data_IF_826591718938
#
_entry.id   IF_826591718938
#
_cell.length_a   1.000
_cell.length_b   1.000
_cell.length_c   1.000
_cell.angle_alpha   90.00
_cell.angle_beta   90.00
_cell.angle_gamma   90.00
#
_symmetry.space_group_name_H-M   'P 1'
#
loop_
_entity.id
_entity.type
_entity.pdbx_description
1 polymer ?
#
# COMPACT_ATOMS: atom_id res chain seq x y z
N UNK A 1 -8.98 -10.31 -0.32
CA UNK A 1 -10.62 -10.60 -1.41
C UNK A 1 -10.82 -9.85 -2.64
N UNK A 2 -11.12 -10.36 -3.72
CA UNK A 2 -11.33 -9.81 -4.80
C UNK A 2 -12.95 -9.08 -4.75
N UNK A 3 -13.43 -7.81 -4.71
CA UNK A 3 -14.64 -7.20 -4.36
C UNK A 3 -14.80 -6.64 -5.39
N UNK A 4 -15.89 -7.00 -5.98
CA UNK A 4 -16.45 -5.74 -7.45
C UNK A 4 -15.69 -5.53 -8.45
N UNK A 5 -16.17 -5.19 -9.80
CA UNK A 5 -15.95 -5.03 -11.02
C UNK A 5 -15.67 -7.33 -11.78
N UNK A 6 -15.44 -6.70 -13.03
CA UNK A 6 -15.13 -8.02 -14.28
C UNK A 6 -13.92 -8.33 -14.50
N UNK A 7 -13.66 -9.88 -13.44
CA UNK A 7 -12.60 -10.29 -13.36
C UNK A 7 -12.32 -10.57 -14.87
N UNK A 8 -12.49 -10.56 -16.24
CA UNK A 8 -12.15 -10.28 -17.15
C UNK A 8 -11.34 -9.28 -17.34
N UNK A 9 -11.82 -7.53 -16.92
CA UNK A 9 -11.19 -6.79 -17.20
C UNK A 9 -10.20 -6.45 -16.55
N UNK A 10 -10.15 -6.78 -15.47
CA UNK A 10 -8.65 -6.47 -14.52
C UNK A 10 -7.36 -7.11 -15.07
N UNK A 11 -6.61 -6.11 -15.31
CA UNK A 11 -4.95 -6.37 -15.85
C UNK A 11 -4.75 -7.57 -14.31
N UNK A 12 -4.56 -8.92 -14.98
CA UNK A 12 -3.28 -10.32 -13.88
C UNK A 12 -2.59 -9.70 -12.98
N UNK A 13 -1.34 -8.57 -13.41
CA UNK A 13 -0.88 -8.08 -12.50
C UNK A 13 -1.36 -7.39 -11.50
N UNK A 14 -2.46 -6.74 -11.43
CA UNK A 14 -3.56 -6.17 -10.35
C UNK A 14 -3.20 -6.84 -9.13
N UNK A 15 -3.60 -8.34 -9.20
CA UNK A 15 -3.32 -9.35 -8.38
C UNK A 15 -2.00 -9.78 -6.94
N UNK A 16 -1.08 -9.79 -7.89
CA UNK A 16 0.17 -10.30 -7.61
C UNK A 16 0.67 -8.32 -7.01
N UNK A 17 0.24 -7.53 -7.35
CA UNK A 17 0.73 -5.99 -6.60
C UNK A 17 -0.02 -5.94 -5.29
N UNK A 18 -1.28 -6.29 -5.21
CA UNK A 18 -1.90 -5.47 -4.02
C UNK A 18 -1.70 -6.68 -2.68
N UNK A 19 -1.54 -7.83 -3.10
CA UNK A 19 -0.56 -8.48 -2.34
C UNK A 19 0.39 -8.45 -2.09
N UNK A 20 1.66 -7.96 -3.01
CA UNK A 20 2.35 -7.18 -2.45
C UNK A 20 2.55 -5.94 -1.86
N UNK A 21 1.71 -5.10 -2.02
CA UNK A 21 1.77 -3.61 -1.76
C UNK A 21 0.98 -4.30 -0.30
N UNK A 22 0.00 -5.19 0.26
CA UNK A 22 -0.31 -5.43 1.86
C UNK A 22 0.80 -6.01 2.34
N UNK A 23 1.60 -7.08 2.12
CA UNK A 23 3.04 -8.04 2.60
C UNK A 23 3.88 -6.81 2.65
N UNK A 24 4.26 -5.68 2.02
CA UNK A 24 5.13 -4.34 1.96
C UNK A 24 4.65 -3.34 3.13
N UNK A 25 3.34 -2.63 3.04
CA UNK A 25 2.81 -2.21 4.63
C UNK A 25 3.08 -3.06 5.45
N UNK A 26 2.67 -4.64 5.77
CA UNK A 26 2.98 -4.96 7.19
C UNK A 26 4.17 -5.38 7.08
N UNK A 27 5.68 -5.38 6.95
CA UNK A 27 6.67 -5.89 6.70
C UNK A 27 7.33 -4.38 6.98
N UNK A 28 6.91 -3.17 6.91
CA UNK A 28 7.54 -2.16 7.41
C UNK A 28 6.61 -0.91 8.71
N UNK A 29 5.41 -1.56 9.15
CA UNK A 29 4.50 -0.91 10.00
C UNK A 29 4.95 -1.70 11.30
N UNK A 30 5.13 -1.04 11.96
CA UNK A 30 5.51 -1.21 13.78
C UNK A 30 4.41 -0.68 14.60
N UNK A 31 4.00 -1.16 15.70
CA UNK A 31 3.26 -0.96 16.68
C UNK A 31 3.04 0.18 17.47
N UNK A 32 4.54 0.70 17.03
CA UNK A 32 4.80 2.77 16.97
C UNK A 32 4.95 3.34 15.69
N UNK A 33 4.89 2.51 14.89
CA UNK A 33 5.04 3.48 13.33
C UNK A 33 4.60 3.37 12.27
N UNK A 34 3.14 3.77 11.65
CA UNK A 34 2.89 3.14 10.36
C UNK A 34 3.27 3.63 9.40
N UNK A 35 3.73 2.99 7.94
CA UNK A 35 4.18 3.88 7.18
C UNK A 35 3.40 2.57 6.07
N UNK A 36 2.56 4.03 4.95
CA UNK A 36 2.24 3.19 4.01
C UNK A 36 3.04 2.73 2.90
N UNK A 37 2.65 2.05 1.46
CA UNK A 37 3.81 1.82 0.35
C UNK A 37 3.68 3.07 0.03
N UNK A 38 3.07 4.29 -0.09
CA UNK A 38 3.42 5.57 -0.60
C UNK A 38 4.52 6.36 0.07
N UNK A 39 4.50 5.98 1.79
CA UNK A 39 5.72 6.17 1.99
C UNK A 39 6.98 5.98 1.69
N UNK A 40 7.51 4.73 0.84
CA UNK A 40 8.47 4.26 0.67
C UNK A 40 8.95 4.77 -1.20
N UNK A 41 7.90 5.01 -1.95
CA UNK A 41 8.28 5.69 -3.23
C UNK A 41 9.72 6.44 -3.63
N UNK A 42 9.31 7.38 -2.52
CA UNK A 42 11.12 8.16 -2.32
C UNK A 42 12.45 7.25 -2.16
N UNK A 43 12.15 6.64 -1.52
CA UNK A 43 13.00 5.74 -0.73
C UNK A 43 13.65 4.73 -1.83
N UNK A 44 12.86 4.13 -2.70
CA UNK A 44 13.40 3.10 -3.48
C UNK A 44 13.79 3.63 -4.57
N UNK A 45 14.11 5.01 -5.21
CA UNK A 45 14.41 5.74 -6.29
C UNK A 45 15.97 5.79 -6.48
N UNK A 46 16.46 5.27 -7.57
CA UNK A 46 17.82 5.68 -7.61
C UNK A 46 18.55 7.22 -7.67
N UNK A 47 19.33 7.05 -7.05
CA UNK A 47 20.60 8.41 -7.12
C UNK A 47 19.85 9.27 -5.28
N UNK A 48 20.19 8.14 -4.75
CA UNK A 48 20.07 8.70 -3.25
C UNK A 48 19.42 7.93 -2.25
N UNK A 49 18.31 7.13 -3.00
CA UNK A 49 16.68 6.86 -2.08
C UNK A 49 17.61 5.25 -0.92
N UNK A 50 17.39 5.25 0.41
CA UNK A 50 18.04 4.82 1.27
C UNK A 50 17.91 3.36 1.20
N UNK A 51 16.60 2.61 0.52
CA UNK A 51 16.03 1.98 -0.13
C UNK A 51 16.26 1.40 -1.32
N UNK A 52 17.11 2.38 -2.11
CA UNK A 52 17.32 1.40 -3.96
C UNK A 52 17.66 0.11 -4.15
N UNK A 53 16.58 -0.35 -5.23
CA UNK A 53 17.10 -1.71 -5.13
C UNK A 53 16.20 -2.56 -4.06
N UNK A 54 15.23 -2.62 -3.54
CA UNK A 54 14.79 -3.36 -2.79
C UNK A 54 13.55 -4.13 -3.84
N UNK A 55 12.59 -3.25 -4.29
CA UNK A 55 11.74 -4.36 -5.14
C UNK A 55 11.94 -4.97 -5.85
N UNK A 56 13.26 -5.22 -6.21
CA UNK A 56 14.81 -5.57 -7.77
C UNK A 56 15.01 -7.09 -6.75
N UNK A 57 15.23 -6.57 -5.56
CA UNK A 57 15.35 -7.71 -4.66
C UNK A 57 14.77 -8.95 -3.73
N UNK A 58 13.36 -8.82 -3.98
CA UNK A 58 12.20 -9.55 -3.40
C UNK A 58 11.19 -10.18 -4.18
N UNK A 59 11.69 -11.31 -5.08
CA UNK A 59 10.86 -12.28 -5.77
C UNK A 59 9.63 -12.69 -5.37
N UNK A 60 8.98 -12.76 -6.23
CA UNK A 60 7.37 -13.31 -6.51
C UNK A 60 7.45 -14.75 -6.24
N UNK A 61 6.55 -15.38 -5.80
CA UNK A 61 6.11 -17.00 -6.07
C UNK A 61 4.84 -16.53 -6.82
N UNK A 62 5.22 -16.98 -8.08
CA UNK A 62 3.62 -16.42 -9.12
C UNK A 62 2.86 -17.72 -9.24
N UNK A 63 3.53 -19.26 -8.45
CA UNK A 63 2.39 -20.38 -7.98
C UNK A 63 1.44 -19.69 -7.06
N UNK A 64 2.12 -19.34 -5.92
CA UNK A 64 1.36 -19.02 -5.07
C UNK A 64 0.61 -17.80 -5.34
N UNK A 65 0.63 -16.73 -6.31
CA UNK A 65 -0.19 -15.59 -6.84
C UNK A 65 -0.92 -16.47 -7.62
N UNK A 66 -0.60 -16.96 -8.86
CA UNK A 66 -1.90 -17.58 -9.73
C UNK A 66 -2.20 -18.86 -9.69
N UNK A 67 -1.60 -19.73 -9.27
CA UNK A 67 -1.54 -21.48 -9.47
C UNK A 67 -1.56 -21.74 -10.82
N UNK A 68 -2.69 -22.44 -10.71
CA UNK A 68 -2.95 -23.12 -12.35
C UNK A 68 -3.97 -22.37 -13.21
N UNK A 69 -4.13 -22.60 -14.72
CA UNK A 69 -5.14 -21.92 -15.61
C UNK A 69 -6.62 -22.55 -14.73
N UNK A 70 -6.66 -23.66 -14.25
CA UNK A 70 -7.96 -24.39 -13.29
C UNK A 70 -8.28 -23.14 -12.24
N UNK A 71 -7.47 -22.62 -11.77
CA UNK A 71 -7.91 -21.55 -10.28
C UNK A 71 -8.15 -20.41 -10.28
N UNK A 72 -8.15 -20.03 -11.64
CA UNK A 72 -8.50 -18.64 -11.74
C UNK A 72 -10.29 -18.31 -11.80
N UNK A 73 -11.33 -19.93 -11.27
CA UNK A 73 -12.15 -19.84 -10.95
C UNK A 73 -12.33 -19.47 -9.67
N UNK A 74 -11.68 -19.27 -9.06
CA UNK A 74 -11.25 -19.21 -7.29
C UNK A 74 -10.42 -17.88 -6.87
N UNK A 75 -10.60 -17.17 -7.73
CA UNK A 75 -9.80 -15.83 -7.38
C UNK A 75 -10.94 -14.88 -6.86
N UNK A 76 -10.09 -14.58 -5.61
CA UNK A 76 -11.11 -13.94 -4.51
C UNK A 76 -12.15 -14.47 -3.82
N UNK A 77 -12.45 -15.79 -4.30
CA UNK A 77 -12.81 -16.49 -3.76
C UNK A 77 -12.01 -17.31 -1.81
N UNK A 78 -13.14 -17.63 -0.83
CA UNK A 78 -12.48 -18.48 0.54
C UNK A 78 -11.34 -19.70 -0.27
N UNK A 79 -11.31 -20.20 -1.27
CA UNK A 79 -10.12 -21.36 -1.43
C UNK A 79 -9.33 -20.65 -2.84
N UNK A 80 -9.59 -18.93 -2.77
CA UNK A 80 -8.05 -18.57 -3.53
C UNK A 80 -7.01 -19.19 -3.15
N UNK A 81 -6.35 -19.58 -4.42
CA UNK A 81 -4.70 -19.74 -4.33
C UNK A 81 -4.22 -19.14 -3.75
N UNK A 82 -3.73 -17.86 -3.14
CA UNK A 82 -3.34 -16.91 -2.48
C UNK A 82 -3.41 -17.49 -0.74
N UNK A 83 -4.72 -17.89 -0.34
CA UNK A 83 -5.28 -18.32 1.22
C UNK A 83 -3.78 -19.07 1.76
N UNK A 84 -3.57 -18.76 3.12
CA UNK A 84 -2.33 -19.22 3.85
C UNK A 84 -1.19 -19.27 2.87
N UNK A 85 -0.55 -18.88 1.86
CA UNK A 85 0.37 -18.55 0.83
C UNK A 85 1.28 -17.39 1.38
N UNK A 86 2.62 -17.30 1.16
CA UNK A 86 3.25 -16.06 0.81
C UNK A 86 3.94 -15.68 -0.80
N UNK A 87 3.08 -14.67 -0.98
CA UNK A 87 3.07 -14.40 -2.94
C UNK A 87 4.72 -13.79 -2.59
N UNK A 88 4.91 -12.94 -1.35
CA UNK A 88 6.44 -12.40 -1.80
C UNK A 88 6.16 -10.83 -2.67
N UNK A 89 7.59 -10.20 -2.49
CA UNK A 89 7.87 -9.07 -3.70
C UNK A 89 7.74 -8.19 -2.80
N UNK A 90 8.42 -6.65 -3.13
CA UNK A 90 7.70 -5.73 -2.50
C UNK A 90 7.27 -4.37 -3.57
N UNK A 91 6.06 -3.82 -2.71
CA UNK A 91 5.53 -2.93 -4.12
C UNK A 91 5.52 -1.34 -3.03
N UNK A 92 5.91 -0.36 -3.87
CA UNK A 92 6.17 0.68 -2.89
C UNK A 92 4.90 2.44 -3.71
N UNK A 93 4.09 1.61 -4.45
CA UNK A 93 2.87 2.66 -4.81
C UNK A 93 1.84 2.71 -3.66
N UNK A 94 1.10 3.83 -4.12
CA UNK A 94 0.03 3.69 -3.03
C UNK A 94 -0.78 2.86 -2.70
N UNK A 95 -1.70 2.35 -1.80
CA UNK A 95 -2.74 1.76 -1.26
C UNK A 95 -2.20 0.49 -0.58
N UNK A 96 -0.85 0.15 -0.24
CA UNK A 96 -0.76 -0.79 1.07
C UNK A 96 -0.69 -0.07 2.03
N UNK A 97 -0.94 -0.31 3.24
CA UNK A 97 -2.18 -0.01 4.91
C UNK A 97 -1.78 -0.97 5.91
N UNK A 98 -1.19 -0.53 6.50
CA UNK A 98 -0.64 -1.43 7.71
C UNK A 98 -2.45 -1.31 8.52
N UNK A 99 -2.78 -2.58 8.75
CA UNK A 99 -3.80 -2.73 10.19
C UNK A 99 -3.51 -3.08 11.12
N UNK A 100 -4.56 -1.94 12.39
CA UNK A 100 -4.46 -1.76 13.30
C UNK A 100 -5.48 -2.26 14.27
N UNK A 101 -5.33 -2.80 15.34
CA UNK A 101 -6.13 -2.82 16.37
C UNK A 101 -6.14 -2.35 17.46
N UNK A 102 -7.21 -2.03 18.71
CA UNK A 102 -6.66 -1.44 20.18
C UNK A 102 -6.86 -2.77 20.46
N UNK A 103 -5.55 -2.91 21.53
CA UNK A 103 -5.38 -4.01 22.16
C UNK A 103 -5.27 -3.43 23.80
N UNK A 104 -6.09 -3.38 24.80
CA UNK A 104 -6.03 -2.31 26.29
C UNK A 104 -5.88 -1.31 25.58
N UNK A 105 -4.81 -0.48 25.85
CA UNK A 105 -4.47 0.49 25.54
C UNK A 105 -3.82 0.77 24.56
N UNK A 106 -3.21 0.04 24.12
CA UNK A 106 -1.98 -0.12 23.01
C UNK A 106 -2.59 -0.52 21.79
N UNK A 107 -2.22 -0.07 20.71
CA UNK A 107 -2.45 -0.28 18.87
C UNK A 107 -1.57 -0.62 18.96
N UNK A 108 -2.13 -1.95 18.04
CA UNK A 108 -1.13 -2.89 17.44
C UNK A 108 -1.32 -3.31 16.07
N UNK A 109 -0.47 -3.02 15.07
CA UNK A 109 -0.03 -3.87 13.82
C UNK A 109 -0.92 -5.13 14.09
N UNK A 110 -1.67 -5.42 13.25
CA UNK A 110 -2.14 -7.24 13.30
C UNK A 110 -2.30 -7.58 11.37
N UNK A 111 -1.86 -6.59 10.62
CA UNK A 111 -1.33 -7.25 9.31
C UNK A 111 -1.72 -6.10 8.07
N UNK A 112 -1.58 -6.14 7.16
CA UNK A 112 -1.80 -5.67 5.76
C UNK A 112 -2.57 -5.53 4.99
N UNK A 113 -3.27 -4.40 4.39
CA UNK A 113 -4.52 -4.09 3.57
C UNK A 113 -3.58 -3.65 1.82
N UNK A 114 -3.84 -4.46 0.72
CA UNK A 114 -3.02 -3.77 -0.68
C UNK A 114 -4.32 -3.70 -1.48
N UNK A 115 -4.75 -2.47 -2.20
CA UNK A 115 -5.09 -2.62 -3.45
C UNK A 115 -4.66 -2.18 -4.80
N UNK A 116 -5.00 -2.74 -5.51
CA UNK A 116 -4.76 -2.68 -6.85
C UNK A 116 -5.88 -2.32 -8.33
N UNK A 117 -5.57 -1.37 -9.15
CA UNK A 117 -6.78 -1.48 -9.93
C UNK A 117 -7.28 -0.46 -10.44
N UNK A 118 -6.43 0.66 -10.00
CA UNK A 118 -6.55 2.07 -10.59
C UNK A 118 -5.26 2.67 -10.60
N UNK A 119 -4.98 4.00 -10.58
CA UNK A 119 -4.00 4.84 -10.28
C UNK A 119 -3.50 4.69 -8.68
N UNK A 120 -2.32 4.50 -8.43
CA UNK A 120 -1.86 4.30 -6.98
C UNK A 120 -2.62 4.92 -5.66
N UNK A 121 -3.02 6.41 -6.71
CA UNK A 121 -3.46 7.61 -5.64
C UNK A 121 -5.03 7.77 -5.47
N UNK A 122 -5.55 6.84 -6.15
CA UNK A 122 -6.98 6.55 -6.11
C UNK A 122 -7.19 4.82 -5.39
N UNK A 123 -6.08 4.00 -5.89
CA UNK A 123 -6.12 2.85 -5.27
C UNK A 123 -6.23 3.49 -3.07
N UNK A 124 -4.75 4.19 -2.89
CA UNK A 124 -4.44 4.51 -1.77
C UNK A 124 -5.66 5.22 -1.33
N UNK A 125 -6.41 6.18 -1.95
CA UNK A 125 -7.73 6.55 -1.33
C UNK A 125 -9.30 5.44 -0.95
N UNK A 126 -9.22 4.42 -1.77
CA UNK A 126 -9.71 3.19 -1.81
C UNK A 126 -9.35 2.47 -0.47
N UNK A 127 -8.21 1.73 -0.46
CA UNK A 127 -7.48 1.19 0.81
C UNK A 127 -7.70 2.30 2.26
N UNK A 128 -7.66 3.25 2.46
CA UNK A 128 -7.30 4.27 3.32
C UNK A 128 -9.40 3.92 3.71
N UNK A 129 -10.00 4.39 3.18
CA UNK A 129 -11.97 3.89 3.13
C UNK A 129 -12.02 2.95 3.71
N UNK A 130 -11.96 1.60 2.74
CA UNK A 130 -11.62 0.20 3.19
C UNK A 130 -11.16 -0.06 5.12
N UNK A 131 -9.86 0.38 5.42
CA UNK A 131 -9.07 -0.29 6.45
C UNK A 131 -10.00 0.73 7.61
N UNK A 132 -10.58 2.05 7.40
CA UNK A 132 -11.71 2.92 8.34
C UNK A 132 -12.82 2.21 8.44
N UNK A 133 -13.31 1.61 7.23
CA UNK A 133 -14.59 1.04 7.15
C UNK A 133 -14.98 -0.18 8.22
N UNK A 134 -13.78 -0.71 8.00
CA UNK A 134 -13.60 -2.13 8.87
C UNK A 134 -13.09 -1.96 10.47
N UNK A 135 -13.37 -0.80 10.73
CA UNK A 135 -12.27 -0.45 11.72
C UNK A 135 -11.05 -1.13 12.59
N UNK A 136 -10.19 -1.00 11.56
CA UNK A 136 -8.89 -1.20 11.25
C UNK A 136 -7.73 -0.69 11.15
N UNK A 137 -7.89 0.74 11.57
CA UNK A 137 -7.47 1.94 11.56
C UNK A 137 -6.85 2.62 13.19
N UNK A 138 -6.85 2.11 14.31
CA UNK A 138 -6.72 2.27 15.41
C UNK A 138 -5.17 3.04 15.41
N UNK A 139 -4.74 4.01 15.05
CA UNK A 139 -3.48 4.84 14.69
C UNK A 139 -3.42 5.75 15.50
N UNK A 140 -4.27 6.39 16.65
CA UNK A 140 -4.39 7.86 17.00
C UNK A 140 -2.94 7.85 18.13
N UNK A 141 -2.18 7.01 18.40
CA UNK A 141 -0.85 7.16 19.28
C UNK A 141 0.04 6.69 18.02
N UNK A 142 0.20 6.11 17.30
CA UNK A 142 1.06 5.60 16.63
C UNK A 142 1.63 6.56 15.22
N UNK A 143 2.79 6.32 15.58
CA UNK A 143 3.64 7.70 14.61
C UNK A 143 3.88 7.52 13.11
N UNK A 144 4.04 8.52 12.45
CA UNK A 144 4.02 8.39 11.15
C UNK A 144 4.90 9.43 10.28
N UNK A 145 4.81 9.53 8.96
CA UNK A 145 5.12 10.54 8.29
C UNK A 145 4.49 11.19 7.26
N UNK A 146 3.71 11.44 7.75
CA UNK A 146 2.84 12.32 6.39
C UNK A 146 3.10 13.45 7.55
N UNK A 147 3.13 13.94 8.17
CA UNK A 147 3.27 15.13 8.80
C UNK A 147 1.21 15.45 8.94
N UNK A 148 0.84 14.91 9.15
CA UNK A 148 -0.94 14.61 9.90
C UNK A 148 -1.15 13.59 11.05
N UNK A 149 -0.98 14.46 12.19
CA UNK A 149 -1.50 13.30 13.40
C UNK A 149 -2.72 12.55 13.04
N UNK A 150 -4.16 13.24 12.09
CA UNK A 150 -4.85 12.39 12.45
C UNK A 150 -5.06 11.51 11.06
N UNK A 151 -3.52 11.62 10.62
CA UNK A 151 -3.36 10.52 9.14
C UNK A 151 -2.18 10.04 8.69
N UNK A 152 -1.45 9.62 10.19
CA UNK A 152 -0.02 9.27 10.13
C UNK A 152 0.79 8.68 8.68
N UNK A 153 0.28 7.52 8.70
CA UNK A 153 1.13 7.09 7.51
C UNK A 153 -0.07 7.63 6.09
N UNK A 154 -0.61 8.66 5.73
CA UNK A 154 -1.32 8.86 4.49
C UNK A 154 0.01 9.37 3.35
N UNK A 155 -0.38 9.17 2.52
CA UNK A 155 -0.05 9.41 1.16
C UNK A 155 0.81 11.39 1.39
N UNK A 156 1.58 11.18 0.57
CA UNK A 156 2.11 12.75 0.98
C UNK A 156 3.07 12.92 -0.81
N UNK A 157 2.43 14.07 -0.86
CA UNK A 157 2.90 14.88 -2.13
C UNK A 157 3.76 15.58 -2.41
N UNK A 158 5.01 15.32 -2.17
CA UNK A 158 6.01 16.53 -1.80
C UNK A 158 6.91 16.74 -2.63
N UNK A 159 6.72 15.82 -3.44
CA UNK A 159 8.33 15.49 -5.16
C UNK A 159 8.14 16.89 -5.61
N UNK A 160 9.15 17.57 -6.18
CA UNK A 160 9.48 18.75 -6.83
C UNK A 160 10.37 18.47 -7.53
N UNK A 161 10.84 19.33 -8.69
CA UNK A 161 11.55 19.29 -9.56
C UNK A 161 11.59 18.05 -10.68
N UNK A 162 10.05 17.85 -11.15
CA UNK A 162 10.18 16.34 -12.39
C UNK A 162 9.19 17.21 -13.44
N UNK A 163 9.98 18.46 -13.58
CA UNK A 163 9.10 18.86 -14.78
C UNK A 163 10.10 18.77 -15.98
N UNK A 164 10.84 17.78 -15.86
CA UNK A 164 11.71 17.53 -17.35
C UNK A 164 11.62 16.02 -17.82
N UNK A 165 11.00 15.70 -18.33
CA UNK A 165 10.90 14.23 -19.41
C UNK A 165 12.17 13.30 -19.01
N UNK A 166 11.62 12.46 -18.09
CA UNK A 166 13.00 11.35 -17.37
C UNK A 166 13.24 11.65 -15.72
N UNK A 167 12.86 12.88 -15.77
CA UNK A 167 13.62 13.91 -14.41
C UNK A 167 12.59 13.03 -12.90
N UNK A 168 13.52 11.94 -12.10
CA UNK A 168 12.59 11.98 -10.97
C UNK A 168 12.49 12.72 -9.73
N UNK A 169 11.75 13.48 -9.51
CA UNK A 169 11.73 14.50 -8.58
C UNK A 169 12.15 14.33 -7.07
N UNK A 170 12.04 15.16 -6.47
CA UNK A 170 12.86 14.82 -5.12
C UNK A 170 12.00 15.41 -4.66
N UNK A 171 11.81 14.82 -3.11
CA UNK A 171 10.98 14.65 -2.30
C UNK A 171 11.82 15.19 -1.08
N UNK A 172 11.03 16.18 -0.24
CA UNK A 172 12.08 17.08 0.68
C UNK A 172 11.98 16.02 2.14
N UNK A 173 10.73 15.77 2.65
CA UNK A 173 10.62 14.43 3.42
C UNK A 173 11.31 13.32 2.96
N UNK A 174 11.62 12.82 2.06
CA UNK A 174 12.04 12.10 1.91
C UNK A 174 11.29 10.18 1.59
N UNK A 175 9.51 11.00 1.51
CA UNK A 175 8.51 10.28 1.93
C UNK A 175 7.51 10.24 0.67
N UNK A 176 7.66 10.82 -0.10
CA UNK A 176 7.00 11.09 -1.28
C UNK A 176 6.20 10.47 -1.85
N UNK A 177 5.45 11.09 -2.91
CA UNK A 177 4.38 9.95 -3.40
C UNK A 177 4.33 11.01 -4.87
N UNK A 178 4.64 10.40 -5.88
CA UNK A 178 4.12 11.51 -7.49
C UNK A 178 2.65 11.86 -6.88
N UNK A 179 2.57 12.45 -8.05
CA UNK A 179 0.80 12.96 -7.99
C UNK A 179 0.34 12.25 -9.19
N UNK A 180 -0.75 11.95 -9.46
CA UNK A 180 -1.64 10.83 -10.34
C UNK A 180 -2.64 11.80 -11.08
N UNK A 181 -3.00 11.90 -12.15
CA UNK A 181 -4.22 12.36 -12.88
C UNK A 181 -5.07 12.38 -12.29
N UNK A 182 -5.78 12.90 -12.02
CA UNK A 182 -7.08 13.31 -10.89
C UNK A 182 -7.29 12.73 -9.70
N UNK A 183 -5.58 13.11 -9.03
CA UNK A 183 -5.32 12.82 -7.65
C UNK A 183 -6.12 13.83 -6.76
N UNK A 184 -6.87 13.17 -5.56
CA UNK A 184 -8.33 13.94 -4.88
C UNK A 184 -7.01 14.50 -4.02
N UNK A 185 -7.58 15.22 -3.01
CA UNK A 185 -7.03 15.68 -1.58
C UNK A 185 -7.06 14.83 -0.66
N UNK A 186 -5.82 14.61 -0.20
CA UNK A 186 -5.51 12.97 0.79
C UNK A 186 -6.26 13.66 1.98
N UNK A 187 -6.22 14.96 2.42
CA UNK A 187 -6.73 15.52 3.59
C UNK A 187 -8.21 15.27 3.47
N UNK A 188 -9.02 14.74 2.52
CA UNK A 188 -10.58 14.81 2.59
C UNK A 188 -10.76 13.52 3.77
N UNK A 189 -9.62 12.86 3.57
CA UNK A 189 -9.44 10.98 4.21
C UNK A 189 -10.37 11.09 5.68
N UNK A 190 -11.40 10.07 6.06
CA UNK A 190 -11.27 10.15 7.26
C UNK A 190 -10.00 9.90 8.34
N UNK A 191 -10.31 10.75 9.17
CA UNK A 191 -9.34 10.40 10.59
C UNK A 191 -9.37 9.27 10.91
N UNK A 192 -8.08 8.87 11.86
CA UNK A 192 -7.88 7.29 11.84
C UNK A 192 -8.54 7.59 13.60
N UNK A 193 -8.92 6.27 13.64
CA UNK A 193 -9.70 5.60 15.42
C UNK A 193 -8.94 5.87 16.46
N UNK A 194 -9.09 6.35 17.59
CA UNK A 194 -8.76 6.69 18.68
C UNK A 194 -8.03 5.39 19.13
#
# INVERSE_FOLDING_TARGET
AFSGGDRGAQWPGSRVISAQKANTANAFSLDGLALSTANLYSAVQPFGGSLYGLPHSNPVNAEAAYGTAADTASYGQPNDTMVGKRVGGVNVFGSGLGLYVKVGSADNVVGGLGVSGDTSCADHMIAWRVRNNLGLDHLKHVNGVSGDPDRPDNIVYDISGASTAGAIGVSPSGFGHPTCINTANPGTLPKVAP
#
